data_IF_344159908139
#
_entry.id   IF_344159908139
#
_cell.length_a   1.000
_cell.length_b   1.000
_cell.length_c   1.000
_cell.angle_alpha   90.00
_cell.angle_beta   90.00
_cell.angle_gamma   90.00
#
_symmetry.space_group_name_H-M   'P 1'
#
loop_
_entity.id
_entity.type
_entity.pdbx_description
1 polymer ?
#
# COMPACT_ATOMS: atom_id res chain seq x y z
N UNK A 1 52.88 -9.59 -18.96
CA UNK A 1 51.59 -9.95 -19.52
C UNK A 1 50.43 -10.80 -19.21
N UNK A 2 51.15 -12.42 -19.35
CA UNK A 2 50.00 -13.81 -19.03
C UNK A 2 50.61 -13.72 -17.89
N UNK A 3 51.63 -14.00 -17.05
CA UNK A 3 51.85 -13.83 -15.43
C UNK A 3 50.85 -12.54 -14.42
N UNK A 4 50.22 -11.76 -15.03
CA UNK A 4 49.42 -10.45 -14.25
C UNK A 4 47.97 -11.63 -14.67
N UNK A 5 47.38 -12.34 -15.63
CA UNK A 5 45.90 -12.93 -15.40
C UNK A 5 46.44 -14.52 -15.32
N UNK A 6 47.17 -15.62 -15.11
CA UNK A 6 47.60 -16.36 -15.06
C UNK A 6 48.45 -16.91 -14.21
N UNK A 7 48.54 -16.63 -13.12
CA UNK A 7 49.99 -16.72 -12.47
C UNK A 7 50.56 -18.07 -12.47
N UNK A 8 49.61 -19.30 -12.05
CA UNK A 8 49.89 -20.80 -12.54
C UNK A 8 49.82 -21.24 -13.54
N UNK A 9 50.09 -20.62 -14.55
CA UNK A 9 50.54 -20.94 -16.17
C UNK A 9 49.14 -22.00 -16.46
N UNK A 10 48.32 -22.49 -15.93
CA UNK A 10 47.12 -23.35 -16.53
C UNK A 10 46.61 -23.47 -17.84
N UNK A 11 46.91 -21.85 -18.37
CA UNK A 11 46.17 -22.00 -19.58
C UNK A 11 47.19 -21.30 -20.49
N UNK A 12 48.46 -21.01 -19.99
CA UNK A 12 49.48 -20.48 -21.31
C UNK A 12 50.18 -21.11 -21.43
N UNK A 13 50.54 -21.49 -22.95
CA UNK A 13 51.54 -22.08 -23.95
C UNK A 13 52.54 -21.00 -24.17
N UNK A 14 54.12 -21.55 -24.21
CA UNK A 14 54.77 -20.81 -24.74
C UNK A 14 55.05 -21.35 -26.32
N UNK A 15 55.08 -20.52 -27.04
CA UNK A 15 55.47 -20.48 -28.45
C UNK A 15 56.82 -19.82 -28.88
N UNK A 16 57.99 -20.28 -29.08
CA UNK A 16 59.36 -20.07 -29.50
C UNK A 16 59.44 -20.06 -30.65
N UNK A 17 59.70 -18.61 -31.29
CA UNK A 17 59.92 -18.70 -32.71
C UNK A 17 61.21 -18.01 -32.80
N UNK A 18 61.78 -18.28 -34.42
CA UNK A 18 62.97 -18.05 -34.56
C UNK A 18 64.05 -18.72 -34.01
N UNK A 19 64.11 -20.22 -33.89
CA UNK A 19 64.91 -21.11 -33.11
C UNK A 19 66.27 -20.79 -33.86
N UNK A 20 66.18 -20.89 -35.27
CA UNK A 20 66.90 -20.91 -36.35
C UNK A 20 68.04 -19.61 -35.91
N UNK A 21 67.69 -18.69 -35.51
CA UNK A 21 68.43 -17.41 -34.95
C UNK A 21 69.48 -17.65 -34.00
N UNK A 22 68.57 -18.17 -33.02
CA UNK A 22 69.63 -18.13 -31.74
C UNK A 22 69.28 -19.55 -30.90
N UNK A 23 70.46 -20.73 -31.19
CA UNK A 23 69.56 -22.33 -31.06
C UNK A 23 70.75 -22.21 -29.33
N UNK A 24 71.62 -21.90 -28.93
CA UNK A 24 72.35 -21.61 -27.64
C UNK A 24 71.70 -21.10 -26.52
N UNK A 25 71.28 -22.16 -25.50
CA UNK A 25 70.90 -22.05 -24.52
C UNK A 25 69.46 -22.72 -24.81
N UNK A 26 69.09 -22.60 -26.17
CA UNK A 26 67.17 -23.10 -25.89
C UNK A 26 67.01 -24.55 -25.34
N UNK A 27 67.64 -25.11 -25.71
CA UNK A 27 67.46 -26.87 -25.08
C UNK A 27 66.85 -26.59 -23.41
N UNK A 28 68.08 -25.69 -22.60
CA UNK A 28 68.08 -25.66 -21.46
C UNK A 28 66.73 -24.67 -20.63
N UNK A 29 66.58 -23.67 -21.79
CA UNK A 29 65.43 -22.83 -21.26
C UNK A 29 64.16 -23.52 -21.33
N UNK A 30 63.74 -24.26 -22.61
CA UNK A 30 62.59 -25.02 -22.46
C UNK A 30 62.30 -26.32 -21.96
N UNK A 31 63.51 -27.10 -21.66
CA UNK A 31 63.84 -28.83 -20.20
C UNK A 31 63.68 -28.10 -19.16
N UNK A 32 64.07 -26.66 -18.51
CA UNK A 32 64.18 -26.64 -17.29
C UNK A 32 62.76 -25.63 -17.01
N UNK A 33 62.33 -25.32 -17.28
CA UNK A 33 60.55 -24.25 -17.03
C UNK A 33 60.98 -23.84 -16.90
N UNK A 34 61.91 -22.46 -16.75
CA UNK A 34 61.85 -21.20 -16.14
C UNK A 34 61.61 -19.71 -15.92
N UNK A 35 60.20 -20.60 -16.43
CA UNK A 35 59.25 -19.11 -16.47
C UNK A 35 57.93 -20.54 -16.13
N UNK A 36 57.67 -21.43 -15.59
CA UNK A 36 56.68 -22.09 -14.97
C UNK A 36 55.44 -22.24 -15.71
N UNK A 37 55.76 -23.08 -16.97
CA UNK A 37 54.66 -22.78 -18.13
C UNK A 37 53.74 -24.37 -17.85
N UNK A 38 52.35 -24.11 -17.54
CA UNK A 38 51.93 -25.32 -17.31
C UNK A 38 51.35 -26.22 -18.56
N UNK A 39 50.80 -25.62 -19.35
CA UNK A 39 51.06 -25.95 -20.63
C UNK A 39 52.33 -26.43 -21.63
N UNK A 40 53.60 -26.22 -20.82
CA UNK A 40 55.27 -26.51 -21.88
C UNK A 40 54.99 -25.58 -22.98
N UNK A 41 56.05 -25.52 -23.10
CA UNK A 41 56.57 -25.09 -25.02
C UNK A 41 56.57 -26.07 -26.11
N UNK A 42 56.25 -24.46 -26.89
CA UNK A 42 56.47 -25.24 -28.47
C UNK A 42 57.84 -24.90 -29.28
N UNK A 43 58.62 -24.56 -30.02
CA UNK A 43 59.42 -24.29 -30.32
C UNK A 43 58.82 -24.56 -32.37
N UNK A 44 59.43 -23.56 -33.36
CA UNK A 44 59.09 -23.66 -34.26
C UNK A 44 59.89 -22.63 -34.86
N UNK A 45 59.98 -22.70 -36.52
CA UNK A 45 60.73 -21.74 -37.37
C UNK A 45 59.49 -21.59 -38.88
N UNK A 46 59.82 -20.28 -38.51
CA UNK A 46 58.62 -19.08 -39.29
C UNK A 46 59.49 -19.53 -40.89
N UNK A 47 58.86 -18.83 -41.79
CA UNK A 47 59.22 -18.68 -43.20
C UNK A 47 60.12 -18.05 -43.10
N UNK A 48 61.40 -17.64 -44.05
CA UNK A 48 62.53 -17.07 -43.74
C UNK A 48 62.36 -16.73 -45.29
N UNK A 49 62.21 -15.27 -46.15
CA UNK A 49 62.05 -14.79 -46.91
C UNK A 49 60.74 -15.53 -48.13
N UNK A 50 61.81 -16.02 -49.70
CA UNK A 50 60.20 -16.22 -50.36
C UNK A 50 60.08 -17.75 -50.85
N UNK A 51 60.69 -18.60 -49.36
CA UNK A 51 60.27 -20.00 -49.16
C UNK A 51 58.70 -20.49 -49.42
N UNK A 52 57.99 -21.32 -50.06
CA UNK A 52 56.81 -21.92 -50.06
C UNK A 52 56.55 -22.09 -48.60
N UNK A 53 55.17 -22.77 -48.22
CA UNK A 53 54.93 -23.09 -47.01
C UNK A 53 55.10 -24.85 -46.89
N UNK A 54 55.16 -25.37 -48.06
CA UNK A 54 56.12 -26.75 -48.33
C UNK A 54 57.66 -26.84 -47.67
N UNK A 55 58.12 -26.01 -48.42
CA UNK A 55 59.51 -25.88 -48.67
C UNK A 55 59.67 -25.38 -46.72
N UNK A 56 58.85 -24.43 -46.49
CA UNK A 56 59.09 -24.10 -44.90
C UNK A 56 58.80 -25.25 -43.93
N UNK A 57 57.83 -25.87 -44.41
CA UNK A 57 57.42 -27.15 -43.79
C UNK A 57 58.84 -28.31 -43.80
N UNK A 58 59.48 -28.48 -44.85
CA UNK A 58 60.04 -29.58 -45.05
C UNK A 58 61.90 -28.96 -43.82
N UNK A 59 62.16 -27.73 -44.15
CA UNK A 59 63.09 -26.99 -43.95
C UNK A 59 62.75 -27.01 -42.31
N UNK A 60 61.32 -26.73 -41.94
CA UNK A 60 61.07 -26.78 -40.43
C UNK A 60 61.89 -28.14 -39.63
N UNK A 61 61.62 -29.27 -40.16
CA UNK A 61 61.41 -30.70 -40.21
C UNK A 61 63.41 -31.07 -40.27
N UNK A 62 63.98 -30.35 -41.04
CA UNK A 62 65.45 -30.67 -41.41
C UNK A 62 65.77 -29.83 -40.38
N UNK A 63 66.19 -28.92 -40.36
CA UNK A 63 66.44 -27.98 -38.87
C UNK A 63 66.77 -29.06 -37.27
N UNK A 64 64.79 -29.42 -37.04
CA UNK A 64 64.83 -29.98 -35.89
C UNK A 64 65.03 -31.52 -36.13
N UNK A 65 65.45 -32.02 -36.92
CA UNK A 65 66.10 -33.30 -37.00
C UNK A 65 67.48 -33.52 -37.14
N UNK A 66 68.08 -32.72 -37.85
CA UNK A 66 69.44 -32.31 -38.10
C UNK A 66 70.36 -31.43 -37.48
N UNK A 67 69.83 -30.28 -36.83
CA UNK A 67 70.63 -28.93 -35.91
C UNK A 67 71.38 -29.78 -34.33
N UNK A 68 72.72 -29.84 -34.22
CA UNK A 68 73.27 -30.06 -33.56
C UNK A 68 72.96 -30.06 -32.02
N UNK A 69 72.08 -29.20 -31.92
CA UNK A 69 71.76 -28.23 -30.44
C UNK A 69 70.52 -28.82 -30.51
N UNK A 70 69.58 -27.76 -31.66
CA UNK A 70 67.85 -28.66 -31.73
C UNK A 70 67.33 -29.95 -31.89
N UNK A 71 67.81 -30.67 -32.64
CA UNK A 71 67.12 -32.52 -32.62
C UNK A 71 67.76 -33.16 -30.86
N UNK A 72 67.98 -32.13 -29.96
CA UNK A 72 68.15 -33.17 -28.83
C UNK A 72 66.92 -32.45 -28.04
N UNK A 73 65.85 -31.72 -28.61
CA UNK A 73 64.75 -31.25 -28.26
C UNK A 73 63.86 -32.48 -28.69
N UNK A 74 62.80 -32.50 -27.34
CA UNK A 74 61.71 -33.99 -27.64
C UNK A 74 61.46 -33.54 -28.76
N UNK A 75 60.62 -34.49 -29.67
CA UNK A 75 59.89 -34.67 -30.78
C UNK A 75 58.25 -33.59 -30.54
N UNK A 76 57.74 -34.03 -29.49
CA UNK A 76 56.62 -33.43 -28.86
C UNK A 76 56.68 -32.08 -28.67
N UNK A 77 57.88 -31.57 -28.89
CA UNK A 77 58.05 -29.55 -28.42
C UNK A 77 58.38 -29.29 -29.55
N UNK A 78 58.56 -29.69 -30.97
CA UNK A 78 59.40 -28.59 -32.21
C UNK A 78 58.15 -29.10 -32.73
N UNK A 79 58.26 -28.05 -34.07
CA UNK A 79 57.26 -28.06 -35.01
C UNK A 79 56.07 -27.60 -35.30
N UNK A 80 55.65 -26.99 -36.37
CA UNK A 80 54.45 -26.22 -36.26
C UNK A 80 53.15 -27.63 -36.18
N UNK A 81 53.00 -28.49 -36.88
CA UNK A 81 52.43 -29.93 -37.05
C UNK A 81 52.16 -30.27 -35.67
N UNK A 82 52.89 -30.07 -34.74
CA UNK A 82 52.45 -30.42 -32.82
C UNK A 82 52.35 -29.44 -32.44
N UNK A 83 52.80 -27.73 -32.73
CA UNK A 83 51.72 -27.10 -32.29
C UNK A 83 50.34 -26.90 -32.20
N UNK A 84 49.99 -27.53 -34.22
CA UNK A 84 48.58 -27.38 -34.23
C UNK A 84 47.91 -28.53 -33.72
N UNK A 85 48.36 -29.56 -33.57
CA UNK A 85 48.14 -30.27 -32.42
C UNK A 85 47.51 -30.60 -31.42
N UNK A 86 48.35 -30.08 -30.83
CA UNK A 86 48.58 -29.43 -28.99
C UNK A 86 47.91 -28.39 -28.83
N UNK A 87 47.53 -27.53 -29.68
CA UNK A 87 46.25 -26.19 -29.55
C UNK A 87 44.78 -26.88 -30.15
N UNK A 88 44.46 -27.72 -30.83
CA UNK A 88 43.61 -28.46 -30.87
C UNK A 88 42.90 -29.14 -29.58
N UNK A 89 44.02 -29.81 -29.03
CA UNK A 89 44.29 -31.22 -27.96
C UNK A 89 43.58 -30.10 -26.64
N UNK A 90 44.71 -28.93 -26.62
CA UNK A 90 43.90 -27.56 -25.35
C UNK A 90 42.46 -27.31 -25.57
N UNK A 91 42.59 -26.52 -26.75
CA UNK A 91 40.92 -26.08 -27.33
C UNK A 91 39.93 -27.04 -26.51
N UNK A 92 40.19 -28.34 -26.66
CA UNK A 92 39.32 -29.55 -26.86
C UNK A 92 38.91 -29.59 -25.39
N UNK A 93 40.01 -29.67 -24.68
CA UNK A 93 39.76 -29.88 -23.18
C UNK A 93 39.14 -29.00 -22.68
N UNK A 94 39.56 -27.70 -22.69
CA UNK A 94 39.29 -26.36 -22.39
C UNK A 94 37.38 -26.03 -22.42
N UNK A 95 37.16 -26.42 -23.74
CA UNK A 95 35.50 -26.75 -24.59
C UNK A 95 34.62 -27.11 -23.32
N UNK A 96 35.49 -28.68 -23.13
CA UNK A 96 34.84 -29.92 -22.37
C UNK A 96 34.79 -29.41 -20.93
N UNK A 97 35.44 -28.97 -20.71
CA UNK A 97 35.31 -28.75 -19.05
C UNK A 97 34.63 -26.96 -18.57
N UNK A 98 33.88 -26.13 -19.61
CA UNK A 98 33.62 -24.94 -19.74
C UNK A 98 31.81 -25.92 -20.00
N UNK A 99 32.18 -26.73 -20.66
CA UNK A 99 30.81 -27.08 -21.11
C UNK A 99 29.40 -26.99 -19.91
N UNK A 100 29.57 -27.79 -19.04
CA UNK A 100 28.62 -28.02 -17.80
C UNK A 100 28.13 -27.13 -17.04
N UNK A 101 29.54 -26.02 -17.10
CA UNK A 101 29.35 -24.43 -16.30
C UNK A 101 28.64 -23.08 -17.28
N UNK A 102 28.44 -23.66 -18.46
CA UNK A 102 27.67 -22.88 -19.20
C UNK A 102 26.19 -23.22 -19.55
N UNK A 103 26.20 -24.87 -19.82
CA UNK A 103 24.73 -25.46 -19.34
C UNK A 103 24.07 -25.04 -18.36
N UNK A 104 24.49 -25.12 -16.88
CA UNK A 104 24.09 -24.62 -15.94
C UNK A 104 23.91 -23.09 -16.01
N UNK A 105 24.88 -22.24 -16.45
CA UNK A 105 24.16 -20.62 -16.67
C UNK A 105 23.28 -20.23 -17.91
N UNK A 106 23.03 -21.17 -18.50
CA UNK A 106 21.57 -21.04 -19.75
C UNK A 106 20.67 -21.54 -19.14
N UNK A 107 20.78 -22.84 -18.44
CA UNK A 107 19.30 -23.03 -17.69
C UNK A 107 18.99 -22.33 -16.68
N UNK A 108 19.77 -21.41 -15.52
CA UNK A 108 19.65 -20.86 -14.62
C UNK A 108 19.04 -19.14 -15.05
N UNK A 109 19.78 -18.93 -16.25
CA UNK A 109 18.94 -17.78 -16.98
C UNK A 109 17.60 -17.74 -17.63
N UNK A 110 17.47 -19.32 -18.14
CA UNK A 110 16.29 -19.41 -19.01
C UNK A 110 15.36 -19.04 -17.49
N UNK A 111 15.46 -20.44 -16.95
CA UNK A 111 13.95 -20.15 -15.34
C UNK A 111 14.06 -18.84 -15.02
N UNK A 112 15.20 -17.42 -14.57
CA UNK A 112 14.95 -16.76 -14.45
C UNK A 112 14.13 -15.54 -14.92
N UNK A 113 14.40 -15.66 -16.64
CA UNK A 113 13.15 -14.95 -17.42
C UNK A 113 11.85 -15.38 -17.31
N UNK A 114 12.00 -16.59 -17.59
CA UNK A 114 10.62 -17.48 -17.53
C UNK A 114 9.99 -17.25 -16.45
N UNK A 115 10.88 -16.87 -15.03
CA UNK A 115 10.04 -16.05 -14.00
C UNK A 115 9.52 -15.18 -14.11
N UNK A 116 10.11 -13.88 -14.25
CA UNK A 116 10.23 -12.69 -14.96
C UNK A 116 8.98 -12.70 -15.80
N UNK A 117 8.84 -13.35 -17.32
CA UNK A 117 7.56 -13.58 -17.63
C UNK A 117 6.52 -13.75 -17.24
N UNK A 118 6.42 -14.37 -16.24
CA UNK A 118 5.01 -14.83 -15.62
C UNK A 118 4.54 -14.07 -14.84
N UNK A 119 5.57 -13.20 -14.13
CA UNK A 119 5.20 -11.41 -13.51
C UNK A 119 4.58 -10.68 -14.08
N UNK A 120 4.44 -10.56 -15.49
CA UNK A 120 4.17 -9.73 -16.74
C UNK A 120 2.54 -9.87 -16.88
N UNK A 121 2.03 -8.35 -17.13
CA UNK A 121 0.49 -9.20 -16.76
C UNK A 121 0.25 -9.95 -18.16
N UNK A 122 -1.12 -10.27 -18.70
CA UNK A 122 -0.77 -11.17 -19.92
C UNK A 122 -1.11 -10.59 -20.95
N UNK A 123 -0.85 -10.25 -22.15
CA UNK A 123 -1.21 -10.03 -23.01
C UNK A 123 -2.74 -10.65 -23.38
N UNK A 124 -3.22 -8.98 -23.54
CA UNK A 124 -5.09 -9.80 -23.63
C UNK A 124 -5.58 -9.78 -25.09
N UNK A 125 -6.02 -10.58 -25.26
CA UNK A 125 -6.60 -11.10 -27.26
C UNK A 125 -7.81 -10.62 -27.49
N UNK A 126 -8.34 -10.17 -26.59
CA UNK A 126 -10.09 -10.07 -27.16
C UNK A 126 -10.77 -9.34 -25.75
N UNK A 127 -11.54 -8.57 -26.25
CA UNK A 127 -12.66 -7.39 -25.32
C UNK A 127 -12.98 -8.31 -24.43
N UNK A 128 -13.17 -9.52 -24.38
CA UNK A 128 -14.08 -10.52 -23.28
C UNK A 128 -13.25 -11.14 -22.51
N UNK A 129 -11.93 -11.16 -22.72
CA UNK A 129 -10.73 -12.03 -22.37
C UNK A 129 -10.53 -10.04 -21.15
N UNK A 130 -10.59 -8.77 -21.66
CA UNK A 130 -10.12 -8.01 -20.96
C UNK A 130 -11.42 -8.12 -19.51
N UNK A 131 -12.25 -8.29 -20.22
CA UNK A 131 -13.54 -7.99 -19.10
C UNK A 131 -13.72 -9.10 -18.13
N UNK A 132 -13.51 -10.17 -18.31
CA UNK A 132 -12.97 -11.42 -17.28
C UNK A 132 -11.83 -10.59 -16.48
N UNK A 133 -10.68 -10.43 -17.17
CA UNK A 133 -9.77 -9.91 -16.05
C UNK A 133 -9.86 -9.00 -14.75
N UNK A 134 -10.93 -7.87 -15.72
CA UNK A 134 -11.23 -6.73 -15.05
C UNK A 134 -12.00 -7.39 -14.18
N UNK A 135 -13.09 -7.96 -14.54
CA UNK A 135 -13.72 -8.20 -13.35
C UNK A 135 -13.10 -9.51 -12.33
N UNK A 136 -12.51 -10.03 -12.73
CA UNK A 136 -11.30 -10.68 -11.58
C UNK A 136 -10.55 -9.97 -10.69
N UNK A 137 -9.77 -8.78 -11.70
CA UNK A 137 -9.18 -7.31 -10.72
C UNK A 137 -10.55 -6.91 -9.31
N UNK A 138 -11.24 -6.60 -10.52
CA UNK A 138 -12.37 -5.64 -8.96
C UNK A 138 -12.70 -7.04 -7.85
N UNK A 139 -12.77 -8.50 -7.83
CA UNK A 139 -13.15 -9.36 -7.27
C UNK A 139 -11.85 -9.28 -6.05
N UNK A 140 -10.45 -9.63 -6.46
CA UNK A 140 -9.34 -9.15 -5.83
C UNK A 140 -9.95 -8.62 -5.04
N UNK A 141 -9.72 -6.85 -5.47
CA UNK A 141 -10.27 -5.60 -4.78
C UNK A 141 -11.26 -5.86 -3.51
N UNK A 142 -11.96 -5.95 -4.23
CA UNK A 142 -13.25 -6.06 -3.10
C UNK A 142 -13.18 -7.17 -2.09
N UNK A 143 -12.45 -8.65 -2.37
CA UNK A 143 -12.17 -9.34 -0.82
C UNK A 143 -10.80 -8.52 -0.26
N UNK A 144 -10.29 -7.61 -0.92
CA UNK A 144 -8.99 -7.03 0.13
C UNK A 144 -9.72 -6.25 0.81
N UNK A 145 -10.57 -4.97 0.42
CA UNK A 145 -11.61 -4.48 0.87
C UNK A 145 -12.38 -4.88 2.10
N UNK A 146 -12.79 -5.80 1.78
CA UNK A 146 -13.68 -6.82 2.87
C UNK A 146 -12.78 -7.01 3.79
N UNK A 147 -12.03 -7.37 3.89
CA UNK A 147 -10.97 -7.92 4.63
C UNK A 147 -10.31 -6.61 6.13
N UNK A 148 -9.87 -5.61 4.81
CA UNK A 148 -9.00 -4.45 5.80
C UNK A 148 -10.15 -3.30 6.60
N UNK A 149 -11.94 -3.53 6.05
CA UNK A 149 -12.65 -2.16 6.07
C UNK A 149 -13.63 -2.69 7.66
N UNK A 150 -14.11 -4.25 7.02
CA UNK A 150 -15.19 -5.18 7.79
C UNK A 150 -14.87 -6.15 8.64
N UNK A 151 -13.82 -6.95 8.20
CA UNK A 151 -13.15 -8.04 8.70
C UNK A 151 -11.98 -7.48 9.90
N UNK A 152 -11.26 -6.36 9.73
CA UNK A 152 -10.10 -6.41 10.66
C UNK A 152 -8.77 -6.92 10.48
N UNK A 153 -8.77 -7.50 9.12
CA UNK A 153 -7.97 -8.58 8.65
C UNK A 153 -6.63 -7.38 7.56
N UNK A 154 -5.87 -7.40 7.84
CA UNK A 154 -4.62 -6.19 7.46
C UNK A 154 -3.36 -7.12 7.26
N UNK A 155 -3.22 -8.56 7.22
CA UNK A 155 -1.56 -8.65 6.99
C UNK A 155 -1.22 -8.29 5.42
N UNK A 156 -2.22 -8.36 4.14
CA UNK A 156 -1.57 -7.93 3.32
C UNK A 156 -0.71 -6.12 2.80
N UNK A 157 -1.24 -5.77 3.91
CA UNK A 157 -1.10 -4.05 4.01
C UNK A 157 -0.13 -3.64 5.61
N UNK A 158 1.05 -4.35 5.48
CA UNK A 158 1.88 -3.40 7.23
C UNK A 158 1.86 -1.98 7.44
N UNK A 159 0.97 -1.11 6.38
CA UNK A 159 1.41 0.19 6.75
C UNK A 159 0.04 0.27 7.51
N UNK A 160 0.36 0.96 8.76
CA UNK A 160 -0.58 1.10 10.02
C UNK A 160 -1.56 2.20 9.18
N UNK A 161 -2.12 2.90 8.53
CA UNK A 161 -2.97 4.13 8.07
C UNK A 161 -3.85 2.87 7.21
N UNK A 162 -3.83 1.32 6.77
CA UNK A 162 -4.29 0.56 6.05
C UNK A 162 -5.17 -0.33 7.27
N UNK A 163 -4.99 0.00 8.45
CA UNK A 163 -5.46 -0.78 9.67
C UNK A 163 -7.23 -0.43 10.11
N UNK A 164 -7.96 -0.15 8.84
CA UNK A 164 -8.75 0.37 9.01
C UNK A 164 -10.20 0.76 10.29
N UNK A 165 -10.26 -0.79 10.34
CA UNK A 165 -10.90 -0.59 11.71
C UNK A 165 -10.41 0.05 13.23
N UNK A 166 -9.07 -0.19 13.41
CA UNK A 166 -8.70 0.74 13.99
C UNK A 166 -8.43 2.08 13.79
N UNK A 167 -8.74 3.05 12.59
CA UNK A 167 -8.55 3.95 12.33
C UNK A 167 -9.83 4.63 12.48
N UNK A 168 -11.12 3.74 11.83
CA UNK A 168 -12.41 4.14 11.90
C UNK A 168 -12.94 4.14 13.40
N UNK A 169 -12.37 3.63 14.22
CA UNK A 169 -12.48 3.23 15.95
C UNK A 169 -11.93 4.55 16.19
N UNK A 170 -10.39 4.97 15.99
CA UNK A 170 -10.27 6.35 16.58
C UNK A 170 -10.74 7.71 16.07
N UNK A 171 -11.75 7.74 15.21
CA UNK A 171 -12.41 8.31 14.64
C UNK A 171 -13.81 8.72 15.37
N UNK A 172 -14.31 7.26 15.74
CA UNK A 172 -15.56 7.05 16.80
C UNK A 172 -14.88 7.51 18.06
N UNK A 173 -14.07 7.74 18.30
CA UNK A 173 -13.30 8.09 19.70
C UNK A 173 -13.41 9.42 19.59
N UNK A 174 -13.00 10.46 18.92
CA UNK A 174 -12.69 11.80 19.25
C UNK A 174 -13.79 11.85 18.48
N UNK A 175 -15.07 11.76 17.56
CA UNK A 175 -16.06 12.22 17.64
C UNK A 175 -17.26 12.50 18.82
N UNK A 176 -16.82 11.38 19.63
CA UNK A 176 -17.60 11.36 21.16
C UNK A 176 -17.27 12.03 21.95
N UNK A 177 -15.82 12.03 21.77
CA UNK A 177 -14.92 13.29 22.60
C UNK A 177 -15.15 15.01 22.04
N UNK A 178 -15.41 15.16 20.84
CA UNK A 178 -16.29 16.72 20.56
C UNK A 178 -17.49 16.69 20.84
N UNK A 179 -18.05 15.88 20.75
CA UNK A 179 -19.69 15.77 21.77
C UNK A 179 -19.55 15.81 22.88
N UNK A 180 -18.37 15.57 23.59
CA UNK A 180 -18.71 16.00 25.02
C UNK A 180 -19.44 17.12 25.50
N UNK A 181 -20.46 17.32 27.00
CA UNK A 181 -20.84 18.41 27.43
C UNK A 181 -20.11 19.68 27.10
N UNK A 182 -18.84 19.39 28.18
CA UNK A 182 -18.01 20.24 28.46
C UNK A 182 -17.29 21.02 27.39
N UNK A 183 -17.47 20.45 25.50
CA UNK A 183 -16.72 20.79 24.15
C UNK A 183 -18.25 21.62 23.71
N UNK A 184 -19.14 21.36 24.37
CA UNK A 184 -20.03 22.35 23.56
C UNK A 184 -20.92 23.29 24.38
N UNK A 185 -20.36 24.48 24.62
CA UNK A 185 -20.90 25.99 25.13
C UNK A 185 -21.03 25.55 26.63
N UNK A 186 -20.10 25.90 27.48
CA UNK A 186 -20.10 26.08 28.99
C UNK A 186 -21.22 27.72 29.11
N UNK A 187 -22.22 27.48 28.72
CA UNK A 187 -22.84 28.54 29.17
C UNK A 187 -23.62 28.68 30.24
N UNK A 188 -23.40 27.64 31.57
CA UNK A 188 -23.27 27.63 32.96
C UNK A 188 -22.18 28.68 33.63
N UNK A 189 -20.68 28.65 33.24
CA UNK A 189 -19.72 29.39 33.61
C UNK A 189 -20.38 31.24 33.30
N UNK A 190 -20.05 31.58 34.92
CA UNK A 190 -19.89 33.20 34.79
C UNK A 190 -21.22 33.72 34.52
N UNK A 191 -21.94 33.82 35.94
CA UNK A 191 -23.44 34.54 35.92
C UNK A 191 -25.11 34.37 35.39
N UNK A 192 -24.71 33.22 34.32
CA UNK A 192 -25.95 32.95 33.66
C UNK A 192 -26.93 31.72 34.24
N UNK A 193 -26.28 30.75 34.65
CA UNK A 193 -27.08 29.93 35.60
C UNK A 193 -28.86 30.17 35.72
N UNK A 194 -29.67 29.51 34.84
CA UNK A 194 -31.09 29.56 34.83
C UNK A 194 -31.58 30.60 34.08
N UNK A 195 -30.61 31.51 33.67
CA UNK A 195 -31.12 32.83 33.21
C UNK A 195 -31.60 32.58 31.65
N UNK A 196 -31.61 31.98 30.28
CA UNK A 196 -31.86 31.57 29.58
C UNK A 196 -33.31 30.45 29.67
N UNK A 197 -33.11 29.62 31.18
CA UNK A 197 -34.76 28.86 31.10
C UNK A 197 -35.67 29.93 31.80
N UNK A 198 -35.08 30.36 32.13
CA UNK A 198 -36.22 31.52 32.73
C UNK A 198 -36.88 32.46 31.93
N UNK A 199 -35.99 33.02 31.09
CA UNK A 199 -36.12 33.59 29.81
C UNK A 199 -37.37 32.79 28.98
N UNK A 200 -37.07 31.67 28.38
CA UNK A 200 -37.97 30.57 27.68
C UNK A 200 -39.15 30.65 28.81
N UNK A 201 -39.34 30.12 29.94
CA UNK A 201 -40.29 30.13 30.66
C UNK A 201 -41.49 31.37 30.55
N UNK A 202 -40.76 32.73 30.24
CA UNK A 202 -41.42 33.56 30.83
C UNK A 202 -42.13 33.59 29.42
N UNK A 203 -41.27 33.77 27.94
CA UNK A 203 -42.13 33.77 26.92
C UNK A 203 -43.35 32.89 26.56
N UNK A 204 -42.95 31.75 27.16
CA UNK A 204 -44.13 30.79 27.04
C UNK A 204 -45.12 30.44 27.90
N UNK A 205 -45.30 31.56 29.10
CA UNK A 205 -46.11 31.28 30.01
C UNK A 205 -47.57 31.73 28.94
N UNK A 206 -48.67 30.59 29.40
CA UNK A 206 -49.78 30.84 29.00
C UNK A 206 -50.64 30.58 30.17
N UNK A 207 -51.96 31.30 30.15
CA UNK A 207 -53.19 31.28 30.92
C UNK A 207 -53.37 29.96 31.41
N UNK A 208 -52.89 29.34 32.54
CA UNK A 208 -52.97 28.21 32.97
C UNK A 208 -52.73 28.31 34.61
N UNK A 209 -52.67 26.75 35.37
CA UNK A 209 -52.28 26.08 36.31
C UNK A 209 -50.66 26.48 36.48
N UNK A 210 -50.26 27.04 38.22
CA UNK A 210 -48.61 27.32 38.54
C UNK A 210 -48.36 26.28 38.82
N UNK A 211 -46.95 25.71 38.76
CA UNK A 211 -46.60 24.79 39.10
C UNK A 211 -46.23 23.98 37.41
N UNK A 212 -46.87 23.86 37.04
CA UNK A 212 -47.41 22.73 35.57
C UNK A 212 -45.88 23.31 34.05
N UNK A 213 -45.17 22.83 34.32
CA UNK A 213 -43.88 22.97 33.40
C UNK A 213 -44.33 22.12 31.77
N UNK A 214 -44.45 23.91 30.78
CA UNK A 214 -44.65 23.35 29.58
C UNK A 214 -43.84 22.58 28.39
N UNK A 215 -44.40 21.82 28.01
CA UNK A 215 -43.23 20.85 26.93
C UNK A 215 -42.58 21.52 25.88
N UNK A 216 -43.34 22.94 25.32
CA UNK A 216 -43.13 23.76 25.03
C UNK A 216 -41.85 23.85 25.55
N UNK A 217 -40.93 24.78 26.33
CA UNK A 217 -39.91 25.03 27.15
C UNK A 217 -38.96 24.25 26.96
N UNK A 218 -39.16 22.35 27.45
CA UNK A 218 -38.09 21.73 27.14
C UNK A 218 -37.86 22.01 25.18
N UNK A 219 -38.77 21.71 24.57
CA UNK A 219 -38.49 21.39 22.92
C UNK A 219 -37.61 22.74 22.69
N UNK A 220 -38.06 23.84 23.05
CA UNK A 220 -37.31 25.11 22.25
C UNK A 220 -35.74 25.25 23.17
N UNK A 221 -35.47 24.98 24.31
CA UNK A 221 -34.38 24.65 24.89
C UNK A 221 -32.91 23.41 24.24
N UNK A 222 -34.05 22.43 24.08
CA UNK A 222 -33.56 21.10 23.25
C UNK A 222 -32.90 21.16 21.94
N UNK A 223 -34.29 22.23 21.37
CA UNK A 223 -33.36 22.59 19.89
C UNK A 223 -32.52 23.38 19.78
N UNK A 224 -31.99 24.36 20.60
CA UNK A 224 -31.09 24.88 20.66
C UNK A 224 -29.83 24.19 20.93
N UNK A 225 -30.10 23.16 21.83
CA UNK A 225 -28.48 22.53 22.03
C UNK A 225 -28.39 21.75 20.56
N UNK A 226 -29.62 21.01 20.36
CA UNK A 226 -29.23 20.42 19.03
C UNK A 226 -28.29 21.33 17.90
N UNK A 227 -29.05 22.19 17.49
CA UNK A 227 -28.19 23.40 16.74
C UNK A 227 -27.18 23.76 17.14
N UNK A 228 -26.76 23.33 18.59
CA UNK A 228 -25.41 23.91 18.88
C UNK A 228 -24.21 22.69 18.43
N UNK A 229 -24.63 21.72 18.32
CA UNK A 229 -23.88 20.58 17.53
C UNK A 229 -24.09 20.06 16.34
N UNK A 230 -24.75 20.63 15.59
CA UNK A 230 -25.15 20.17 14.44
C UNK A 230 -24.10 20.14 13.17
N UNK A 231 -22.88 20.73 13.51
CA UNK A 231 -21.57 20.61 12.59
C UNK A 231 -21.03 19.30 12.98
N UNK A 232 -20.84 18.85 14.16
CA UNK A 232 -20.14 18.27 14.50
C UNK A 232 -20.41 16.83 13.86
N UNK A 233 -21.28 16.00 13.82
CA UNK A 233 -21.88 15.09 13.19
C UNK A 233 -21.16 14.82 11.41
N UNK A 234 -21.73 15.93 10.83
CA UNK A 234 -21.13 16.88 9.37
C UNK A 234 -19.94 16.29 9.60
N UNK A 235 -19.19 17.22 10.26
CA UNK A 235 -17.59 17.13 9.78
C UNK A 235 -16.98 15.99 9.81
N UNK A 236 -17.19 14.64 11.10
CA UNK A 236 -17.41 13.45 11.07
C UNK A 236 -17.57 12.97 10.30
N UNK A 237 -19.00 12.85 9.53
CA UNK A 237 -19.13 12.10 8.10
C UNK A 237 -18.31 12.17 7.12
N UNK A 238 -17.99 13.95 6.73
CA UNK A 238 -16.57 14.38 5.67
C UNK A 238 -15.29 13.51 6.04
N UNK A 239 -15.04 13.89 7.17
CA UNK A 239 -13.34 13.13 7.75
C UNK A 239 -13.76 11.41 7.52
N UNK A 240 -14.18 10.78 7.61
CA UNK A 240 -14.57 9.28 7.48
C UNK A 240 -14.55 9.02 6.43
N UNK A 241 -15.60 9.24 5.11
CA UNK A 241 -15.38 9.03 3.95
C UNK A 241 -14.31 9.93 3.20
N UNK A 242 -13.70 10.74 3.50
CA UNK A 242 -12.04 11.46 2.71
C UNK A 242 -11.80 9.91 2.95
N UNK A 243 -11.23 9.39 4.31
CA UNK A 243 -10.44 7.97 4.38
C UNK A 243 -10.76 7.62 3.45
N UNK A 244 -12.03 6.82 3.62
CA UNK A 244 -12.36 5.55 2.88
C UNK A 244 -12.30 5.59 1.30
N UNK A 245 -12.51 6.85 0.99
CA UNK A 245 -11.82 6.99 -0.22
C UNK A 245 -10.83 6.58 -0.72
N UNK A 246 -9.57 6.96 0.34
CA UNK A 246 -8.11 7.50 0.24
C UNK A 246 -8.11 5.86 0.48
N UNK A 247 -8.41 4.79 0.96
CA UNK A 247 -8.13 3.24 1.36
C UNK A 247 -8.98 2.71 0.07
N UNK A 248 -9.94 3.24 -0.44
CA UNK A 248 -10.81 2.56 -1.81
C UNK A 248 -9.46 2.59 -3.17
N UNK A 249 -9.08 4.13 -3.33
CA UNK A 249 -8.73 4.50 -4.69
C UNK A 249 -7.05 3.92 -4.42
N UNK A 250 -6.57 3.70 -3.40
CA UNK A 250 -5.44 2.65 -2.73
C UNK A 250 -5.53 1.20 -3.41
N UNK A 251 -6.20 0.70 -3.40
CA UNK A 251 -6.61 -0.83 -2.93
C UNK A 251 -7.20 -0.93 -4.56
N UNK A 252 -7.57 -0.39 -5.34
CA UNK A 252 -7.84 0.04 -6.73
C UNK A 252 -6.67 -0.03 -7.52
N UNK A 253 -5.43 0.92 -6.79
CA UNK A 253 -4.84 1.18 -7.71
C UNK A 253 -3.67 0.27 -7.83
N UNK A 254 -3.40 -0.44 -6.42
CA UNK A 254 -2.48 -1.64 -6.41
C UNK A 254 -2.72 -3.13 -7.10
N UNK A 255 -4.17 -2.95 -7.07
CA UNK A 255 -4.69 -4.09 -7.89
C UNK A 255 -4.72 -3.96 -9.55
N UNK A 256 -4.89 -2.84 -9.69
CA UNK A 256 -4.85 -2.04 -11.42
C UNK A 256 -3.54 -1.92 -11.69
N UNK A 257 -2.19 -2.35 -10.88
CA UNK A 257 -0.87 -1.41 -11.52
C UNK A 257 -0.32 -2.13 -12.54
N UNK A 258 -0.57 -3.37 -12.92
CA UNK A 258 -0.19 -3.98 -14.07
C UNK A 258 -0.97 -2.86 -15.03
N UNK A 259 -2.23 -2.55 -15.23
CA UNK A 259 -3.34 -2.07 -16.02
C UNK A 259 -3.13 -0.50 -16.03
N UNK A 260 -1.84 -0.01 -16.49
CA UNK A 260 -2.17 1.30 -16.07
C UNK A 260 -3.25 2.14 -17.18
N UNK A 261 -3.66 1.84 -17.96
CA UNK A 261 -4.97 2.15 -18.91
C UNK A 261 -5.58 2.34 -18.09
N UNK A 262 -6.57 1.92 -17.47
CA UNK A 262 -7.43 1.23 -16.35
C UNK A 262 -7.22 2.42 -14.99
N UNK A 263 -5.82 2.25 -14.77
CA UNK A 263 -5.73 3.51 -13.26
C UNK A 263 -6.36 4.97 -13.38
N UNK A 264 -6.47 5.15 -14.19
CA UNK A 264 -7.26 6.62 -14.51
C UNK A 264 -8.51 6.56 -14.73
N UNK A 265 -9.30 5.61 -15.21
CA UNK A 265 -10.95 5.22 -14.91
C UNK A 265 -11.24 4.68 -13.63
N UNK A 266 -10.78 3.98 -13.23
CA UNK A 266 -11.14 2.90 -11.93
C UNK A 266 -10.96 4.24 -10.95
N UNK A 267 -9.79 5.08 -10.90
CA UNK A 267 -9.93 6.05 -10.29
C UNK A 267 -10.80 7.21 -9.87
N UNK A 268 -11.17 7.00 -10.97
CA UNK A 268 -12.54 8.54 -10.80
C UNK A 268 -13.83 7.79 -10.40
N UNK A 269 -13.89 6.45 -11.26
CA UNK A 269 -15.17 5.29 -10.82
C UNK A 269 -15.41 5.26 -9.17
N UNK A 270 -14.40 5.29 -8.75
CA UNK A 270 -13.87 5.22 -7.24
C UNK A 270 -14.26 6.71 -6.44
N UNK A 271 -14.03 7.42 -7.09
CA UNK A 271 -13.96 8.85 -6.40
C UNK A 271 -15.83 9.44 -6.22
N UNK A 272 -16.26 8.87 -7.45
CA UNK A 272 -17.49 9.44 -7.99
C UNK A 272 -18.34 8.23 -7.15
N UNK A 273 -18.15 6.89 -6.88
CA UNK A 273 -18.63 6.34 -5.91
C UNK A 273 -18.50 6.50 -4.40
N UNK A 274 -17.64 7.10 -4.10
CA UNK A 274 -17.60 7.63 -2.42
C UNK A 274 -18.30 8.75 -2.66
N UNK A 275 -17.87 10.11 -3.41
CA UNK A 275 -19.03 11.06 -3.60
C UNK A 275 -20.54 11.28 -3.23
N UNK A 276 -20.87 9.84 -4.31
CA UNK A 276 -22.71 10.15 -3.83
C UNK A 276 -22.95 8.75 -2.85
N UNK A 277 -21.62 8.10 -1.48
CA UNK A 277 -22.16 7.18 -0.92
C UNK A 277 -21.91 8.59 0.45
N UNK A 278 -20.84 9.83 0.32
CA UNK A 278 -21.10 10.41 1.07
C UNK A 278 -21.90 11.37 1.07
N UNK A 279 -22.63 11.60 0.08
CA UNK A 279 -23.80 12.61 0.22
C UNK A 279 -25.03 12.02 0.94
N UNK A 280 -25.27 10.50 0.20
CA UNK A 280 -26.30 9.99 1.10
C UNK A 280 -26.38 10.19 2.48
N UNK A 281 -24.62 10.08 3.07
CA UNK A 281 -24.49 9.79 4.60
C UNK A 281 -24.72 11.35 5.38
N UNK A 282 -24.75 12.52 4.09
CA UNK A 282 -24.73 14.04 5.06
C UNK A 282 -26.36 14.17 4.58
N UNK A 283 -26.70 13.69 3.70
CA UNK A 283 -28.91 13.65 4.07
C UNK A 283 -28.63 13.09 5.15
N UNK A 284 -28.74 11.47 5.66
CA UNK A 284 -29.13 11.05 6.72
C UNK A 284 -28.56 11.45 7.96
N UNK A 285 -27.61 12.08 8.15
CA UNK A 285 -26.92 12.45 9.36
C UNK A 285 -28.04 14.13 9.54
N UNK A 286 -28.50 14.45 8.64
CA UNK A 286 -29.45 16.17 8.20
C UNK A 286 -30.25 15.76 8.65
N UNK A 287 -31.01 14.02 8.42
CA UNK A 287 -32.70 14.05 8.95
C UNK A 287 -32.31 13.19 10.16
N UNK A 288 -31.41 13.15 10.73
CA UNK A 288 -30.83 12.77 12.47
C UNK A 288 -31.34 13.86 12.93
N UNK A 289 -30.16 15.08 12.92
CA UNK A 289 -29.96 16.35 13.65
C UNK A 289 -31.58 16.37 14.03
N UNK A 290 -32.43 16.73 12.50
CA UNK A 290 -34.17 17.41 12.43
C UNK A 290 -34.76 16.25 13.16
N UNK A 291 -34.68 14.86 13.26
CA UNK A 291 -35.31 13.68 13.83
C UNK A 291 -35.45 14.29 15.85
N UNK A 292 -33.77 14.52 16.16
CA UNK A 292 -33.48 14.73 17.41
C UNK A 292 -33.99 16.35 17.65
N UNK A 293 -34.39 17.27 16.94
CA UNK A 293 -35.09 18.25 17.37
C UNK A 293 -36.55 18.16 17.91
N UNK A 294 -37.48 16.82 17.52
CA UNK A 294 -38.50 17.10 17.79
C UNK A 294 -39.52 16.58 18.76
N UNK A 295 -38.42 15.43 19.09
CA UNK A 295 -38.81 14.05 19.67
C UNK A 295 -38.07 14.70 21.84
N UNK A 296 -38.96 14.26 22.75
CA UNK A 296 -38.66 14.42 24.23
C UNK A 296 -38.76 12.47 24.86
N UNK A 297 -39.34 12.17 24.29
CA UNK A 297 -38.97 10.76 24.19
C UNK A 297 -37.69 9.87 24.47
N UNK A 298 -37.86 8.97 25.50
CA UNK A 298 -36.87 8.18 25.69
C UNK A 298 -37.21 7.10 26.83
N UNK A 299 -37.28 5.50 26.33
CA UNK A 299 -37.24 4.26 27.60
C UNK A 299 -35.73 4.14 27.74
N UNK A 300 -34.92 4.89 28.12
CA UNK A 300 -33.81 5.06 28.36
C UNK A 300 -34.04 4.77 30.30
N UNK A 301 -33.51 3.66 31.09
CA UNK A 301 -34.18 3.48 32.60
C UNK A 301 -32.94 4.64 33.40
N UNK A 302 -32.15 5.31 32.74
CA UNK A 302 -30.81 5.85 33.50
C UNK A 302 -31.82 7.19 33.33
N UNK A 303 -32.51 7.86 32.56
CA UNK A 303 -33.09 9.26 32.32
C UNK A 303 -33.63 9.39 34.07
N UNK A 304 -34.75 8.82 34.28
CA UNK A 304 -35.07 9.10 35.31
C UNK A 304 -34.60 8.97 36.85
N UNK A 305 -33.12 8.25 36.90
CA UNK A 305 -32.28 7.99 37.69
C UNK A 305 -31.42 9.04 37.87
N UNK A 306 -30.88 9.97 37.13
CA UNK A 306 -29.75 11.00 36.64
C UNK A 306 -30.68 12.31 36.80
N UNK A 307 -31.75 12.33 36.65
CA UNK A 307 -32.93 13.61 36.85
C UNK A 307 -33.29 13.22 38.41
N UNK A 308 -33.61 11.99 39.17
CA UNK A 308 -34.11 12.40 40.56
C UNK A 308 -32.78 12.66 41.44
N UNK A 309 -31.41 12.12 41.31
CA UNK A 309 -30.09 12.65 41.58
C UNK A 309 -30.04 14.50 41.37
N UNK A 310 -30.48 14.67 40.31
CA UNK A 310 -29.67 15.68 39.83
C UNK A 310 -31.28 16.99 40.67
N UNK A 311 -32.39 16.42 41.25
CA UNK A 311 -33.27 17.30 41.40
C UNK A 311 -33.29 17.19 42.82
N UNK A 312 -32.17 16.23 43.59
CA UNK A 312 -32.21 16.32 45.31
C UNK A 312 -31.66 17.58 45.21
N UNK A 313 -30.47 17.69 44.92
CA UNK A 313 -30.22 19.75 44.77
C UNK A 313 -30.97 20.67 45.02
N UNK A 314 -32.45 20.33 44.29
CA UNK A 314 -33.16 21.74 44.48
C UNK A 314 -32.93 22.35 45.63
N UNK A 315 -33.63 21.77 46.52
CA UNK A 315 -34.09 21.95 48.28
C UNK A 315 -32.45 22.85 48.71
N UNK A 316 -31.68 22.39 48.40
CA UNK A 316 -30.50 23.48 48.40
C UNK A 316 -30.29 24.57 48.07
N UNK A 317 -30.48 24.32 47.00
CA UNK A 317 -30.58 25.86 45.71
C UNK A 317 -31.80 26.83 46.14
N UNK A 318 -32.50 26.14 46.72
CA UNK A 318 -33.49 26.96 47.05
C UNK A 318 -33.63 27.37 48.36
N UNK A 319 -33.04 27.11 49.53
CA UNK A 319 -32.33 27.37 50.66
C UNK A 319 -31.77 28.37 50.56
N UNK A 320 -31.05 28.73 50.03
CA UNK A 320 -29.76 30.22 49.38
C UNK A 320 -30.51 30.70 48.68
N UNK A 321 -31.14 30.79 47.82
CA UNK A 321 -32.15 31.80 46.87
C UNK A 321 -32.95 32.07 47.64
N UNK A 322 -33.68 31.76 48.66
CA UNK A 322 -34.59 32.32 49.96
C UNK A 322 -33.97 33.25 50.80
N UNK A 323 -32.62 32.61 51.17
CA UNK A 323 -32.10 33.45 52.40
C UNK A 323 -31.30 34.59 51.53
N UNK A 324 -31.54 35.96 52.26
CA UNK A 324 -30.77 37.20 51.52
C UNK A 324 -29.13 36.77 52.42
N UNK A 325 -29.37 36.55 53.15
CA UNK A 325 -27.87 36.82 54.64
C UNK A 325 -26.87 35.58 53.59
N UNK A 326 -27.39 34.57 53.06
CA UNK A 326 -26.59 33.06 52.31
C UNK A 326 -25.42 33.57 51.36
N UNK A 327 -24.40 33.06 51.13
CA UNK A 327 -23.73 32.64 49.88
C UNK A 327 -24.31 33.12 48.69
N UNK A 328 -23.23 34.13 47.49
CA UNK A 328 -23.93 34.13 46.27
C UNK A 328 -23.82 32.92 45.58
N UNK A 329 -23.14 32.14 46.31
CA UNK A 329 -22.01 30.71 45.43
C UNK A 329 -22.65 30.02 45.96
N UNK A 330 -23.19 28.59 45.35
CA UNK A 330 -23.75 27.62 45.56
C UNK A 330 -22.57 26.32 44.69
N UNK A 331 -22.47 25.23 45.42
CA UNK A 331 -21.54 24.19 44.65
C UNK A 331 -22.88 23.19 44.42
N UNK A 332 -23.07 23.34 43.00
CA UNK A 332 -24.14 21.72 43.08
C UNK A 332 -23.22 20.92 41.80
N UNK A 333 -23.76 19.54 42.54
CA UNK A 333 -23.43 18.11 41.49
C UNK A 333 -23.63 18.71 40.07
N UNK A 334 -22.52 18.34 39.19
CA UNK A 334 -22.22 18.08 38.02
C UNK A 334 -21.85 19.96 37.29
N UNK A 335 -22.43 21.15 37.90
CA UNK A 335 -22.21 22.62 37.23
C UNK A 335 -21.03 22.71 38.53
N UNK A 336 -20.66 22.62 39.54
CA UNK A 336 -19.57 23.33 40.26
C UNK A 336 -20.27 24.23 41.00
N UNK A 337 -19.44 25.27 41.20
CA UNK A 337 -19.78 26.40 42.09
C UNK A 337 -20.44 27.42 41.12
N UNK A 338 -21.28 27.86 41.67
CA UNK A 338 -22.21 28.82 40.46
C UNK A 338 -22.62 30.12 41.29
N UNK A 339 -22.80 30.72 41.16
CA UNK A 339 -23.25 32.38 41.40
C UNK A 339 -24.89 32.34 40.84
N UNK A 340 -25.67 32.78 42.38
CA UNK A 340 -26.92 32.76 41.95
C UNK A 340 -27.73 33.79 42.92
N UNK A 341 -26.80 35.16 43.14
CA UNK A 341 -27.52 36.45 43.27
C UNK A 341 -28.43 36.68 42.28
N UNK A 342 -28.14 36.89 40.80
CA UNK A 342 -28.94 37.54 39.88
C UNK A 342 -30.57 36.68 39.74
N UNK A 343 -30.59 35.02 40.54
CA UNK A 343 -31.88 34.36 41.03
C UNK A 343 -32.83 34.72 41.98
N UNK A 344 -32.26 35.51 42.81
CA UNK A 344 -32.90 36.25 43.97
C UNK A 344 -33.83 36.95 43.38
N UNK A 345 -33.58 37.76 42.36
CA UNK A 345 -34.86 38.56 41.95
C UNK A 345 -36.14 37.95 41.27
N UNK A 346 -36.19 37.02 40.94
CA UNK A 346 -36.39 35.91 40.29
C UNK A 346 -37.61 34.98 40.78
N UNK A 347 -37.34 34.36 42.58
CA UNK A 347 -37.82 33.71 42.86
C UNK A 347 -38.91 32.85 42.46
N UNK A 348 -39.85 33.38 42.17
CA UNK A 348 -41.11 32.52 41.75
C UNK A 348 -40.59 31.47 40.43
N UNK A 349 -39.65 31.86 39.62
CA UNK A 349 -39.50 30.68 38.88
C UNK A 349 -37.97 30.09 38.65
N UNK A 350 -37.46 30.43 39.68
CA UNK A 350 -36.08 29.27 39.49
C UNK A 350 -36.79 27.49 39.84
N UNK A 351 -37.33 27.31 41.00
CA UNK A 351 -37.95 25.96 41.26
C UNK A 351 -38.24 25.29 39.40
N UNK A 352 -38.83 25.85 38.28
CA UNK A 352 -39.07 25.56 37.32
C UNK A 352 -38.09 25.76 36.72
N UNK A 353 -37.58 26.39 36.40
CA UNK A 353 -36.46 26.63 35.34
C UNK A 353 -35.38 25.63 35.62
N UNK A 354 -34.84 25.11 37.36
CA UNK A 354 -33.97 24.34 37.76
C UNK A 354 -34.73 22.76 37.46
N UNK A 355 -35.69 22.60 37.95
CA UNK A 355 -36.45 21.31 36.89
C UNK A 355 -36.03 21.21 35.53
N UNK A 356 -36.70 22.32 34.88
CA UNK A 356 -36.50 22.03 33.15
C UNK A 356 -34.60 22.05 32.79
N UNK A 357 -33.75 22.28 33.45
CA UNK A 357 -32.50 22.54 33.33
C UNK A 357 -32.27 21.16 33.30
N UNK A 358 -32.45 19.87 34.94
CA UNK A 358 -32.12 18.83 34.91
C UNK A 358 -32.64 17.80 34.08
N UNK A 359 -34.10 17.91 34.08
CA UNK A 359 -34.67 17.52 32.61
C UNK A 359 -33.98 17.41 31.54
N UNK A 360 -33.69 18.26 31.40
CA UNK A 360 -32.71 18.88 29.64
C UNK A 360 -31.35 18.23 29.75
N UNK A 361 -30.47 18.45 30.92
CA UNK A 361 -29.54 17.26 31.65
C UNK A 361 -29.27 15.93 31.40
N UNK A 362 -30.69 15.59 32.24
CA UNK A 362 -30.50 14.10 31.79
C UNK A 362 -31.20 13.65 30.61
N UNK A 363 -31.91 14.50 29.64
CA UNK A 363 -32.51 13.50 28.09
C UNK A 363 -30.90 13.71 27.56
N UNK A 364 -29.99 15.06 27.53
CA UNK A 364 -29.12 15.41 26.99
C UNK A 364 -27.83 14.48 26.87
N UNK A 365 -27.52 14.01 27.76
CA UNK A 365 -26.27 12.33 27.67
C UNK A 365 -27.35 11.52 26.79
N UNK A 366 -28.56 10.73 26.86
CA UNK A 366 -28.84 10.30 25.93
C UNK A 366 -28.72 10.50 24.46
N UNK A 367 -29.15 11.66 24.31
CA UNK A 367 -29.41 12.37 22.75
C UNK A 367 -27.49 11.85 22.77
N UNK A 368 -26.88 12.70 23.08
CA UNK A 368 -25.01 12.64 22.29
C UNK A 368 -24.47 10.87 22.37
N UNK A 369 -25.18 10.25 23.09
CA UNK A 369 -25.00 8.72 22.76
C UNK A 369 -25.63 7.89 21.77
N UNK A 370 -27.17 8.49 21.53
CA UNK A 370 -27.65 7.94 20.13
C UNK A 370 -27.00 8.84 18.79
N UNK A 371 -26.72 9.62 19.55
CA UNK A 371 -26.17 10.13 18.39
C UNK A 371 -24.54 9.66 17.49
N UNK A 372 -24.18 9.13 18.30
CA UNK A 372 -22.92 7.95 18.14
C UNK A 372 -23.40 7.12 17.93
N UNK A 373 -23.82 6.28 18.51
CA UNK A 373 -24.39 5.05 17.95
C UNK A 373 -24.88 4.75 16.94
N UNK A 374 -26.07 5.94 16.61
CA UNK A 374 -26.67 5.65 15.54
C UNK A 374 -25.58 5.83 13.98
N UNK A 375 -24.67 6.94 14.34
CA UNK A 375 -23.86 7.36 13.76
C UNK A 375 -22.68 5.95 13.01
N UNK A 376 -22.48 5.33 14.35
CA UNK A 376 -21.51 4.07 14.10
C UNK A 376 -22.35 2.77 12.93
N UNK A 377 -24.01 2.87 13.31
CA UNK A 377 -24.94 2.10 12.72
C UNK A 377 -24.65 1.87 10.98
N UNK A 378 -24.95 3.63 10.97
CA UNK A 378 -25.18 4.14 9.41
C UNK A 378 -23.71 3.82 9.13
N UNK A 379 -22.64 4.27 9.75
CA UNK A 379 -21.26 4.40 8.68
C UNK A 379 -20.90 2.77 8.58
N UNK A 380 -21.04 2.04 9.31
CA UNK A 380 -20.68 0.35 9.26
C UNK A 380 -21.74 -0.36 8.14
N UNK A 381 -22.73 -0.10 8.17
CA UNK A 381 -24.32 -0.83 7.47
C UNK A 381 -23.09 0.14 5.65
N UNK A 382 -23.26 1.63 5.83
CA UNK A 382 -22.64 2.02 4.12
C UNK A 382 -21.78 1.76 4.06
N UNK A 383 -20.34 1.41 4.31
CA UNK A 383 -19.16 0.21 3.89
C UNK A 383 -19.63 -0.71 3.66
N UNK A 384 -20.55 -1.53 4.48
CA UNK A 384 -20.51 -2.75 4.38
C UNK A 384 -21.06 -3.12 2.90
N UNK A 385 -22.14 -2.36 2.22
CA UNK A 385 -22.82 -2.28 1.05
C UNK A 385 -22.00 -1.38 -0.17
N UNK A 386 -21.63 -0.61 0.02
CA UNK A 386 -20.57 -0.35 -0.63
C UNK A 386 -19.81 -1.48 -1.26
N UNK A 387 -18.69 -2.25 -0.51
CA UNK A 387 -18.20 -3.01 -0.62
C UNK A 387 -18.63 -4.07 -1.02
N UNK A 388 -20.19 -5.03 -0.20
CA UNK A 388 -20.22 -6.18 -0.73
C UNK A 388 -21.54 -6.24 -2.15
N UNK A 389 -21.78 -4.88 -2.17
CA UNK A 389 -23.09 -4.91 -3.54
C UNK A 389 -23.12 -3.75 -4.56
N UNK A 390 -22.22 -2.48 -4.05
CA UNK A 390 -22.19 -1.20 -4.94
C UNK A 390 -20.92 -1.21 -5.73
N UNK A 391 -19.88 -1.21 -4.93
CA UNK A 391 -18.38 -1.25 -5.78
C UNK A 391 -18.56 -1.91 -7.63
N UNK A 392 -18.45 -3.20 -7.12
CA UNK A 392 -18.22 -3.56 -8.63
C UNK A 392 -19.17 -3.12 -9.68
N UNK A 393 -20.55 -2.79 -9.42
CA UNK A 393 -21.79 -2.55 -10.45
C UNK A 393 -21.11 -0.71 -10.70
N UNK A 394 -20.89 -0.40 -9.74
CA UNK A 394 -20.94 0.91 -10.13
C UNK A 394 -19.81 1.61 -10.77
N UNK A 395 -18.46 0.68 -10.49
CA UNK A 395 -17.33 0.84 -11.00
C UNK A 395 -17.34 0.55 -12.50
N UNK A 396 -17.79 -0.75 -12.50
CA UNK A 396 -18.11 -1.79 -14.00
C UNK A 396 -18.85 -0.34 -15.06
N UNK A 397 -20.24 0.31 -14.31
CA UNK A 397 -21.03 0.99 -15.26
C UNK A 397 -20.14 2.29 -15.62
N UNK A 398 -19.26 2.62 -14.81
CA UNK A 398 -18.39 3.96 -15.50
C UNK A 398 -17.59 3.56 -16.07
N UNK A 399 -16.90 2.57 -16.17
CA UNK A 399 -15.62 2.08 -16.77
C UNK A 399 -16.17 1.47 -18.00
N UNK A 400 -17.70 1.29 -18.15
CA UNK A 400 -17.88 0.89 -19.34
C UNK A 400 -18.89 1.50 -20.26
N UNK A 401 -19.06 3.14 -19.92
CA UNK A 401 -19.89 3.82 -20.44
C UNK A 401 -19.99 3.85 -21.74
N UNK A 402 -21.03 4.08 -22.90
CA UNK A 402 -20.48 3.87 -24.10
C UNK A 402 -19.92 4.56 -25.02
N UNK A 403 -19.74 5.84 -24.41
CA UNK A 403 -18.59 6.53 -25.35
C UNK A 403 -17.21 6.23 -25.44
N UNK A 404 -17.01 5.39 -24.63
CA UNK A 404 -15.60 5.12 -24.11
C UNK A 404 -15.34 3.42 -24.49
N UNK A 405 -14.02 2.99 -25.91
CA UNK A 405 -13.21 2.10 -26.31
C UNK A 405 -12.02 2.25 -25.01
N UNK A 406 -12.61 2.25 -23.69
CA UNK A 406 -11.94 2.04 -22.67
C UNK A 406 -11.36 0.96 -22.31
N UNK A 407 -11.97 -0.22 -22.42
CA UNK A 407 -12.05 -1.96 -22.33
C UNK A 407 -10.99 -2.00 -23.07
N UNK A 408 -10.98 -1.66 -24.55
CA UNK A 408 -10.25 -1.73 -25.90
C UNK A 408 -9.01 -1.66 -25.65
N UNK A 409 -8.78 -0.17 -24.90
CA UNK A 409 -7.43 -0.05 -24.44
C UNK A 409 -7.17 -1.18 -23.58
N UNK A 410 -7.31 -1.73 -22.68
CA UNK A 410 -6.88 -3.30 -21.93
C UNK A 410 -5.89 -3.65 -22.89
N UNK A 411 -6.36 -3.79 -24.10
CA UNK A 411 -5.68 -5.05 -25.26
C UNK A 411 -4.06 -4.06 -25.84
N UNK A 412 -4.28 -3.02 -25.36
CA UNK A 412 -2.92 -1.98 -25.66
C UNK A 412 -2.37 -2.59 -24.47
N UNK A 413 -0.85 -3.10 -24.70
CA UNK A 413 0.11 -3.28 -23.58
C UNK A 413 0.80 -2.10 -23.03
N UNK A 414 1.72 -1.60 -21.92
CA UNK A 414 2.06 0.02 -21.90
C UNK A 414 3.21 -0.28 -22.85
N UNK A 415 4.14 1.29 -23.32
CA UNK A 415 5.29 0.58 -23.89
C UNK A 415 6.42 -0.09 -23.24
N UNK A 416 6.53 0.42 -22.16
CA UNK A 416 7.74 -0.42 -20.99
C UNK A 416 7.21 -2.10 -20.73
N UNK A 417 5.72 -2.39 -20.52
CA UNK A 417 5.82 -3.68 -20.71
C UNK A 417 6.01 -4.31 -21.96
N UNK A 418 5.49 -4.08 -22.74
CA UNK A 418 5.82 -4.38 -24.32
C UNK A 418 6.64 -4.82 -24.67
N UNK A 419 7.53 -3.89 -24.15
CA UNK A 419 9.39 -3.56 -24.41
C UNK A 419 9.97 -4.61 -23.87
N UNK A 420 9.58 -4.78 -22.04
CA UNK A 420 10.08 -5.45 -21.52
C UNK A 420 9.45 -7.04 -21.84
N UNK A 421 8.50 -7.19 -21.80
CA UNK A 421 7.92 -8.69 -22.87
C UNK A 421 9.08 -9.32 -23.70
N UNK A 422 9.18 -8.11 -25.12
CA UNK A 422 9.59 -8.58 -26.12
C UNK A 422 11.33 -8.44 -26.06
N UNK A 423 11.85 -8.33 -25.12
CA UNK A 423 13.47 -8.65 -24.81
C UNK A 423 13.56 -9.73 -24.00
N UNK A 424 12.07 -10.41 -22.91
CA UNK A 424 12.58 -11.60 -22.09
C UNK A 424 11.93 -12.44 -23.10
N UNK A 425 11.26 -12.07 -24.01
CA UNK A 425 10.53 -13.46 -25.14
C UNK A 425 12.00 -13.75 -26.17
N UNK A 426 12.60 -12.45 -26.40
CA UNK A 426 13.71 -12.59 -27.70
C UNK A 426 14.80 -13.35 -26.51
N UNK A 427 15.13 -13.46 -25.77
CA UNK A 427 15.93 -13.97 -24.62
C UNK A 427 15.93 -15.29 -24.64
N UNK A 428 14.60 -15.60 -24.47
CA UNK A 428 14.14 -16.79 -23.89
C UNK A 428 14.61 -17.86 -25.21
N UNK A 429 14.07 -17.20 -26.43
CA UNK A 429 14.29 -17.95 -27.34
C UNK A 429 15.68 -18.29 -27.88
N UNK A 430 16.51 -17.15 -27.51
CA UNK A 430 17.53 -17.26 -27.72
C UNK A 430 18.41 -18.52 -26.95
N UNK A 431 18.13 -18.40 -25.52
CA UNK A 431 18.64 -19.21 -24.57
C UNK A 431 18.09 -20.72 -24.45
N UNK A 432 16.63 -21.13 -25.63
CA UNK A 432 16.83 -22.16 -25.81
C UNK A 432 16.98 -22.75 -27.22
N UNK A 433 17.51 -21.63 -28.00
CA UNK A 433 18.46 -21.94 -29.35
C UNK A 433 19.52 -22.23 -28.92
N UNK A 434 20.11 -21.99 -27.99
CA UNK A 434 21.92 -22.05 -26.99
C UNK A 434 21.68 -23.39 -26.37
N UNK A 435 20.21 -23.84 -25.72
CA UNK A 435 20.33 -24.95 -25.37
C UNK A 435 20.86 -26.16 -25.96
N UNK A 436 20.05 -26.49 -26.78
CA UNK A 436 19.69 -27.28 -27.85
C UNK A 436 21.06 -27.34 -28.76
N UNK A 437 21.92 -26.41 -29.31
CA UNK A 437 22.97 -25.98 -30.06
C UNK A 437 24.05 -26.97 -28.81
N UNK A 438 24.02 -26.64 -27.41
CA UNK A 438 24.84 -27.44 -26.51
C UNK A 438 24.81 -29.09 -26.14
N UNK A 439 23.16 -29.09 -26.30
CA UNK A 439 23.18 -30.56 -26.72
C UNK A 439 23.18 -31.27 -27.77
N UNK A 440 23.16 -30.93 -28.29
CA UNK A 440 23.81 -31.51 -29.95
C UNK A 440 25.50 -31.87 -30.13
N UNK A 441 26.28 -30.55 -29.28
CA UNK A 441 27.47 -30.87 -29.05
C UNK A 441 28.11 -32.04 -28.05
N UNK A 442 27.48 -32.03 -27.07
CA UNK A 442 27.56 -33.12 -26.28
C UNK A 442 27.18 -34.37 -26.44
N UNK A 443 26.35 -34.25 -27.51
CA UNK A 443 25.86 -35.92 -27.73
C UNK A 443 27.05 -36.45 -28.86
N UNK A 444 27.80 -35.69 -29.26
CA UNK A 444 28.88 -35.71 -30.78
C UNK A 444 30.49 -36.36 -29.39
N UNK A 445 30.36 -35.85 -28.05
CA UNK A 445 31.35 -36.11 -27.39
C UNK A 445 31.14 -37.46 -26.64
#
# INVERSE_FOLDING_TARGET
MSQHVDKTGRRTLAVVTKADKSPEGLLEKVTIDDVNIGLGYVCVRNRIGDESYEEARAEEANLFDNHPLLSKISKSMVGIPVLAEKLVRIQATIIRECLPEIVRKINDKLSANVQELNKLPKHLNSVAEAMTTFLQILGFAKESLKKILIQGEFDAYPDAKMHCTARLWEMFRIYSDELQPENVVNDDSNGNFLVYEIKVLEETKSIGLPDFLPRAVFLTLLQRKVKGISTIPLDFVEKAWNYIETVLVFVLSRHCENYPQLLSSTRRAAKNLIAKKKQQSIDWVNDIVEMEKITDYTCHSEYSTTWNKLMACQAILMEHVNDPYSSNVVSLERFGDIDIAHLRNVKGLVKEAYDVKMRITAYWDIVLRRMVDNMALHLLFSIKNLVNKEMQADIIEEVIEPQGNRLERMLEESPSIAEKRNKLEKSIKLLEESKDVIANIMDIY
#
